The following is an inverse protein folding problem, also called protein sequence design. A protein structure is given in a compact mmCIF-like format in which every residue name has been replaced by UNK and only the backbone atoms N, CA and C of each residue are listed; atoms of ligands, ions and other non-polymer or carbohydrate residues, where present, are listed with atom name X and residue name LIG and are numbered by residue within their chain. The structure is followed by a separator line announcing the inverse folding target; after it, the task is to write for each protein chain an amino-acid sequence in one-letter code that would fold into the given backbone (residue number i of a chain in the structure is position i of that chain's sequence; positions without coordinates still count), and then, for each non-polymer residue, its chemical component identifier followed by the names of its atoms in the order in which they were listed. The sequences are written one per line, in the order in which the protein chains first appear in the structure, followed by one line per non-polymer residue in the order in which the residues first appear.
data_IF_807340080720
#
_entry.id   IF_807340080720
#
_cell.length_a   1.000
_cell.length_b   1.000
_cell.length_c   1.000
_cell.angle_alpha   90.00
_cell.angle_beta   90.00
_cell.angle_gamma   90.00
#
_symmetry.space_group_name_H-M   'P 1'
#
loop_
_entity.id
_entity.type
_entity.pdbx_description
1 polymer ?
#
# COMPACT_ATOMS: atom_id res chain seq x y z
N UNK A 1 -2.14 -1.01 -33.83
CA UNK A 1 -2.02 0.02 -34.52
C UNK A 1 -1.50 1.23 -33.71
N UNK A 2 -0.67 2.20 -34.25
CA UNK A 2 -0.51 3.48 -33.77
C UNK A 2 -1.53 4.77 -33.68
N UNK A 3 -1.73 4.82 -32.23
CA UNK A 3 -2.68 5.70 -31.79
C UNK A 3 -2.84 6.93 -33.24
N UNK A 4 -4.24 7.36 -34.11
CA UNK A 4 -4.42 8.42 -35.14
C UNK A 4 -3.77 10.00 -33.87
N UNK A 5 -2.93 10.74 -34.25
CA UNK A 5 -2.78 11.84 -33.74
C UNK A 5 -3.64 13.09 -34.06
N UNK A 6 -3.79 13.53 -32.86
CA UNK A 6 -4.88 14.86 -32.99
C UNK A 6 -4.44 15.66 -33.91
N UNK A 7 -5.66 16.69 -34.27
CA UNK A 7 -5.16 18.14 -35.47
C UNK A 7 -4.59 19.06 -34.29
N UNK A 8 -4.88 19.13 -32.90
CA UNK A 8 -4.00 19.89 -32.18
C UNK A 8 -2.46 19.82 -31.38
N UNK A 9 -2.46 18.06 -32.01
CA UNK A 9 -0.83 17.63 -31.48
C UNK A 9 0.11 18.80 -32.14
N UNK A 10 0.74 19.69 -30.97
CA UNK A 10 2.18 20.50 -31.26
C UNK A 10 3.43 19.07 -31.34
N UNK A 11 4.11 19.59 -32.13
CA UNK A 11 5.04 18.22 -32.80
C UNK A 11 6.21 18.50 -31.70
N UNK A 12 7.32 17.77 -31.45
CA UNK A 12 8.41 17.62 -30.51
C UNK A 12 9.14 19.08 -30.19
N UNK A 13 9.36 19.87 -30.02
CA UNK A 13 10.40 21.08 -30.63
C UNK A 13 12.15 20.54 -30.82
N UNK A 14 12.77 20.70 -31.61
CA UNK A 14 13.85 20.35 -31.82
C UNK A 14 14.96 20.93 -31.01
N UNK A 15 15.49 19.72 -30.44
CA UNK A 15 16.34 19.85 -29.35
C UNK A 15 17.40 21.42 -29.90
N UNK A 16 17.65 21.87 -28.42
CA UNK A 16 18.69 22.93 -28.48
C UNK A 16 20.18 22.73 -29.09
N UNK A 17 20.59 21.62 -29.01
CA UNK A 17 22.05 21.35 -29.63
C UNK A 17 21.79 19.67 -29.98
N UNK A 18 22.50 20.12 -31.00
CA UNK A 18 22.63 18.22 -31.73
C UNK A 18 23.27 17.25 -30.62
N UNK A 19 22.83 16.29 -30.91
CA UNK A 19 23.16 15.19 -29.89
C UNK A 19 23.65 14.33 -30.82
N UNK A 20 24.95 13.67 -30.12
CA UNK A 20 25.97 12.93 -30.85
C UNK A 20 24.90 11.28 -30.93
N UNK A 21 25.50 10.59 -32.23
CA UNK A 21 25.03 9.35 -32.58
C UNK A 21 25.21 8.46 -31.38
N UNK A 22 26.42 8.21 -30.75
CA UNK A 22 26.77 7.05 -30.13
C UNK A 22 25.43 7.28 -28.45
N UNK A 23 25.11 9.11 -28.38
CA UNK A 23 24.46 9.22 -27.20
C UNK A 23 22.86 8.63 -27.77
N UNK A 24 22.59 8.83 -29.15
CA UNK A 24 21.40 7.85 -29.33
C UNK A 24 21.03 6.50 -29.25
N UNK A 25 22.12 5.98 -29.68
CA UNK A 25 22.32 4.48 -29.62
C UNK A 25 23.19 3.86 -28.30
N UNK A 26 22.62 4.40 -27.17
CA UNK A 26 23.28 3.76 -25.93
C UNK A 26 22.24 3.47 -25.22
N UNK A 27 23.26 2.04 -24.69
CA UNK A 27 22.36 0.61 -24.19
C UNK A 27 22.46 1.06 -22.41
N UNK A 28 21.67 0.91 -21.57
CA UNK A 28 21.89 0.91 -20.56
C UNK A 28 22.38 -0.24 -19.71
N UNK A 29 23.98 0.05 -19.05
CA UNK A 29 24.23 -0.77 -18.36
C UNK A 29 24.01 -2.06 -17.72
N UNK A 30 24.31 -3.75 -17.56
CA UNK A 30 23.77 -4.29 -16.57
C UNK A 30 23.33 -3.48 -14.85
N UNK A 31 24.13 -3.01 -14.66
CA UNK A 31 23.99 -2.42 -13.42
C UNK A 31 22.89 -1.31 -12.93
N UNK A 32 22.79 -0.65 -14.09
CA UNK A 32 21.73 0.58 -14.32
C UNK A 32 20.18 -0.24 -14.70
N UNK A 33 20.33 -1.09 -15.40
CA UNK A 33 19.38 -2.26 -15.59
C UNK A 33 18.61 -2.82 -14.27
N UNK A 34 19.76 -3.59 -13.06
CA UNK A 34 19.34 -3.85 -11.71
C UNK A 34 18.92 -2.39 -10.68
N UNK A 35 19.34 -1.50 -10.69
CA UNK A 35 18.91 -0.07 -10.05
C UNK A 35 17.35 -0.14 -10.39
N UNK A 36 16.84 -0.36 -11.66
CA UNK A 36 15.76 0.23 -12.20
C UNK A 36 14.82 -1.07 -11.66
N UNK A 37 15.25 -1.89 -11.23
CA UNK A 37 13.85 -2.54 -11.30
C UNK A 37 13.49 -1.93 -9.53
N UNK A 38 11.91 -2.09 -9.52
CA UNK A 38 11.09 -1.50 -8.21
C UNK A 38 11.62 -2.22 -7.20
N UNK A 39 11.81 -1.93 -5.74
CA UNK A 39 11.82 -2.69 -4.82
C UNK A 39 10.57 -3.58 -3.99
N UNK A 40 10.59 -4.60 -4.47
CA UNK A 40 9.35 -6.08 -3.90
C UNK A 40 9.08 -5.41 -2.32
N UNK A 41 7.84 -5.12 -2.02
CA UNK A 41 7.20 -4.47 -0.97
C UNK A 41 6.40 -6.11 -0.55
N UNK A 42 6.57 -7.16 0.17
CA UNK A 42 5.53 -7.66 0.92
C UNK A 42 4.52 -7.35 1.11
N UNK A 43 2.89 -8.10 1.20
CA UNK A 43 1.67 -7.00 1.40
C UNK A 43 1.96 -7.36 3.29
N UNK A 44 1.34 -6.34 3.77
CA UNK A 44 1.50 -6.49 5.55
C UNK A 44 0.42 -7.35 6.03
N UNK A 45 -0.67 -8.08 5.01
CA UNK A 45 -1.60 -9.03 5.70
C UNK A 45 -0.45 -10.54 4.91
N UNK A 46 0.30 -10.21 4.08
CA UNK A 46 0.79 -11.60 3.62
C UNK A 46 1.15 -12.69 3.95
N UNK A 47 0.04 -13.64 4.87
CA UNK A 47 -0.16 -14.72 5.68
C UNK A 47 -1.24 -14.79 6.59
N UNK A 48 -1.54 -13.40 7.05
CA UNK A 48 -2.73 -13.01 7.71
C UNK A 48 -4.38 -14.02 7.35
N UNK A 49 -4.46 -14.30 8.27
CA UNK A 49 -6.02 -15.64 8.11
C UNK A 49 -7.26 -14.43 9.16
N UNK A 50 -7.45 -13.62 8.26
CA UNK A 50 -8.82 -12.50 9.22
C UNK A 50 -9.81 -13.25 10.21
N UNK A 51 -9.99 -14.56 9.61
CA UNK A 51 -10.86 -15.75 10.83
C UNK A 51 -10.53 -16.16 12.28
N UNK A 52 -8.61 -16.17 12.26
CA UNK A 52 -7.87 -17.15 12.98
C UNK A 52 -8.15 -16.06 14.43
N UNK A 53 -8.88 -17.16 15.34
CA UNK A 53 -8.93 -16.17 16.50
C UNK A 53 -7.90 -17.27 17.68
N UNK A 54 -7.31 -16.23 18.58
CA UNK A 54 -5.92 -17.24 19.44
C UNK A 54 -7.31 -17.85 20.69
N UNK A 55 -7.05 -19.52 20.81
CA UNK A 55 -7.08 -20.20 22.21
C UNK A 55 -7.35 -19.30 23.38
N UNK A 56 -6.43 -18.64 23.56
CA UNK A 56 -6.63 -17.65 24.49
C UNK A 56 -7.57 -16.68 25.05
N UNK A 57 -8.42 -15.90 23.57
CA UNK A 57 -9.25 -14.84 23.41
C UNK A 57 -10.99 -15.98 23.44
N UNK A 58 -10.62 -17.04 23.09
CA UNK A 58 -11.94 -17.77 23.36
C UNK A 58 -12.51 -18.59 24.56
N UNK A 59 -11.16 -18.61 25.67
CA UNK A 59 -11.29 -19.24 26.99
C UNK A 59 -11.08 -17.27 28.34
N UNK A 60 -10.96 -16.39 27.24
CA UNK A 60 -10.74 -15.18 28.30
C UNK A 60 -12.20 -15.05 29.04
N UNK A 61 -11.91 -15.04 30.26
CA UNK A 61 -13.31 -14.54 30.84
C UNK A 61 -12.83 -13.31 31.80
N UNK A 62 -14.18 -12.38 31.71
CA UNK A 62 -14.44 -10.93 32.59
C UNK A 62 -13.42 -11.29 33.79
N UNK A 63 -12.69 -10.37 34.57
CA UNK A 63 -12.07 -10.26 35.80
C UNK A 63 -13.34 -10.07 36.51
N UNK A 64 -13.58 -10.25 37.49
CA UNK A 64 -14.73 -10.10 39.12
C UNK A 64 -14.60 -8.39 39.53
N UNK A 65 -13.77 -7.84 39.42
CA UNK A 65 -14.11 -6.22 39.22
C UNK A 65 -14.70 -5.86 38.13
N UNK A 66 -14.59 -6.36 36.58
CA UNK A 66 -15.58 -6.08 35.89
C UNK A 66 -17.35 -6.64 35.55
N UNK A 67 -17.26 -7.60 36.17
CA UNK A 67 -18.32 -8.57 36.60
C UNK A 67 -19.53 -7.46 37.41
N UNK A 68 -18.56 -7.15 38.39
CA UNK A 68 -19.10 -5.94 39.43
C UNK A 68 -19.45 -5.11 38.78
N UNK A 69 -18.83 -4.40 38.20
CA UNK A 69 -18.94 -3.39 37.79
C UNK A 69 -20.43 -3.32 36.77
N UNK A 70 -20.21 -4.57 35.94
CA UNK A 70 -21.61 -4.78 34.77
C UNK A 70 -23.00 -5.24 35.64
N UNK A 71 -22.84 -5.19 37.17
CA UNK A 71 -24.08 -5.23 37.33
C UNK A 71 -24.83 -3.87 37.41
N UNK A 72 -26.26 -3.24 37.48
CA UNK A 72 -26.74 -2.52 37.55
C UNK A 72 -27.08 -1.92 38.55
N UNK A 73 -27.10 -0.84 38.81
CA UNK A 73 -27.22 -0.01 40.56
C UNK A 73 -28.79 -0.09 40.58
N UNK A 74 -29.67 -0.24 41.35
CA UNK A 74 -30.79 0.03 41.69
C UNK A 74 -30.79 1.28 42.14
N UNK A 75 -31.08 2.17 41.03
CA UNK A 75 -31.73 3.49 41.77
C UNK A 75 -33.25 3.66 41.97
N UNK A 76 -33.35 3.24 43.56
CA UNK A 76 -34.59 3.93 44.02
C UNK A 76 -34.85 5.57 43.80
N UNK A 77 -35.93 5.66 42.46
CA UNK A 77 -36.53 6.94 43.03
C UNK A 77 -36.36 7.26 44.09
N UNK A 78 -36.05 8.83 44.97
CA UNK A 78 -36.51 8.98 46.18
C UNK A 78 -37.93 9.78 45.99
N UNK A 79 -39.02 9.59 46.09
CA UNK A 79 -40.31 10.43 46.49
C UNK A 79 -39.71 11.86 46.75
#
# INVERSE_FOLDING_TARGET
MPKAQSEKCVPDRNPRWEVLDVTKKAVASPRIISLAKPKERRDANEGHNPYHISPASLTARASPRLQELATPKTITKKV
#
